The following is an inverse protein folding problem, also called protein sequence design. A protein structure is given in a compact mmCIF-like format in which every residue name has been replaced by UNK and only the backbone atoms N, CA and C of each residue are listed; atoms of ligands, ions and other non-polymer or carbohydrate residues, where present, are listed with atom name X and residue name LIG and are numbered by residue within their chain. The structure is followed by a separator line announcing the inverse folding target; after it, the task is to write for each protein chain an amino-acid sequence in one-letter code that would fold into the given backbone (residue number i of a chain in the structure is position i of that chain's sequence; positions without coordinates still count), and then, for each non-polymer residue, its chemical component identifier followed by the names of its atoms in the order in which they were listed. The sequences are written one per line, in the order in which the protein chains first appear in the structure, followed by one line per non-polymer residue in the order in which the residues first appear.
data_IF_890678293212
#
_entry.id   IF_890678293212
#
_cell.length_a   1.000
_cell.length_b   1.000
_cell.length_c   1.000
_cell.angle_alpha   90.00
_cell.angle_beta   90.00
_cell.angle_gamma   90.00
#
_symmetry.space_group_name_H-M   'P 1'
#
loop_
_entity.id
_entity.type
_entity.pdbx_description
1 polymer ?
#
# COMPACT_ATOMS: atom_id res chain seq x y z
N UNK A 1 -19.74 -2.79 3.03
CA UNK A 1 -18.33 -1.68 3.72
C UNK A 1 -18.98 -0.29 3.62
N UNK A 2 -18.63 0.55 4.68
CA UNK A 2 -18.46 2.16 4.13
C UNK A 2 -17.33 2.06 3.45
N UNK A 3 -17.27 2.79 2.76
CA UNK A 3 -16.09 3.39 1.40
C UNK A 3 -14.39 3.54 2.64
N UNK A 4 -15.56 4.00 3.83
CA UNK A 4 -13.96 4.94 5.02
C UNK A 4 -13.32 3.58 5.41
N UNK A 5 -13.72 2.74 5.74
CA UNK A 5 -12.88 1.19 6.03
C UNK A 5 -12.29 1.01 4.69
N UNK A 6 -12.67 0.80 3.46
CA UNK A 6 -12.44 0.12 2.10
C UNK A 6 -11.01 1.17 2.27
N UNK A 7 -10.94 2.29 2.32
CA UNK A 7 -9.53 3.52 1.85
C UNK A 7 -8.69 3.40 3.35
N UNK A 8 -9.17 3.15 4.65
CA UNK A 8 -8.42 2.38 5.83
C UNK A 8 -8.08 0.94 4.92
N UNK A 9 -8.10 -0.10 5.18
CA UNK A 9 -7.64 -0.96 4.48
C UNK A 9 -6.43 -0.36 3.31
N UNK A 10 -6.94 0.47 2.19
CA UNK A 10 -6.01 0.24 1.24
C UNK A 10 -4.70 1.51 2.26
N UNK A 11 -4.71 2.08 2.55
CA UNK A 11 -3.88 2.71 3.84
C UNK A 11 -2.93 1.55 4.54
N UNK A 12 -3.28 0.79 4.74
CA UNK A 12 -2.62 -0.44 5.99
C UNK A 12 -2.12 -1.15 5.07
N UNK A 13 -2.69 -1.55 3.95
CA UNK A 13 -1.76 -1.77 2.85
C UNK A 13 -1.08 -1.65 2.12
N UNK A 14 -0.66 -0.07 1.99
CA UNK A 14 0.64 0.79 1.99
C UNK A 14 1.74 -0.12 2.72
N UNK A 15 1.22 0.63 3.78
CA UNK A 15 2.21 0.87 4.80
C UNK A 15 3.18 -0.37 5.00
N UNK A 16 2.07 -1.94 4.96
CA UNK A 16 2.56 -3.58 4.60
C UNK A 16 3.83 -3.35 3.57
N UNK A 17 3.19 -2.87 2.82
CA UNK A 17 3.83 -2.94 1.62
C UNK A 17 5.74 -2.36 1.92
N UNK A 18 5.14 -1.51 2.13
CA UNK A 18 6.38 -0.56 2.53
C UNK A 18 7.61 -1.29 3.38
N UNK A 19 6.71 -1.40 4.45
CA UNK A 19 7.37 -1.91 5.53
C UNK A 19 8.21 -3.69 5.12
N UNK A 20 7.36 -4.27 4.69
CA UNK A 20 8.07 -5.53 3.82
C UNK A 20 9.36 -5.49 3.19
N UNK A 21 9.01 -3.96 2.24
CA UNK A 21 10.50 -4.00 0.97
C UNK A 21 11.61 -3.56 1.81
N UNK A 22 10.97 -2.46 3.09
CA UNK A 22 12.07 -1.95 4.09
C UNK A 22 12.81 -3.28 4.97
N UNK A 23 12.24 -4.39 5.23
CA UNK A 23 12.71 -5.05 6.10
C UNK A 23 13.63 -6.08 5.20
N UNK A 24 13.08 -6.59 4.23
CA UNK A 24 13.45 -7.17 2.94
C UNK A 24 14.92 -6.87 2.42
N UNK A 25 15.05 -5.45 2.20
CA UNK A 25 16.22 -4.56 2.04
C UNK A 25 17.36 -4.55 2.88
N UNK A 26 16.72 -4.58 4.58
CA UNK A 26 18.02 -4.80 5.60
C UNK A 26 18.14 -6.52 5.81
N UNK A 27 17.21 -7.44 5.30
CA UNK A 27 18.03 -9.08 5.45
C UNK A 27 18.48 -9.36 4.05
N UNK A 28 18.87 -8.46 3.15
CA UNK A 28 19.37 -8.32 2.05
C UNK A 28 19.03 -9.52 1.13
N UNK A 29 17.57 -9.45 0.92
CA UNK A 29 16.47 -10.19 0.07
C UNK A 29 16.32 -9.26 -1.25
N UNK A 30 16.55 -9.79 -2.52
CA UNK A 30 15.98 -9.11 -3.97
C UNK A 30 15.43 -8.67 -3.73
N UNK A 31 14.86 -7.85 -3.49
CA UNK A 31 13.16 -7.31 -3.52
C UNK A 31 12.93 -6.85 -4.83
N UNK A 32 13.31 -6.24 -5.35
CA UNK A 32 13.92 -5.32 -6.63
C UNK A 32 12.41 -4.17 -7.00
N UNK A 33 12.32 -3.90 -5.99
CA UNK A 33 11.32 -2.43 -5.54
C UNK A 33 10.03 -3.06 -5.93
N UNK A 34 9.73 -4.32 -5.93
CA UNK A 34 8.40 -4.48 -6.05
C UNK A 34 7.07 -4.62 -4.49
N UNK A 35 7.92 -4.23 -3.83
CA UNK A 35 6.84 -3.65 -2.72
C UNK A 35 6.65 -2.04 -2.47
N UNK A 36 7.93 -1.39 -2.72
CA UNK A 36 7.37 0.00 -3.24
C UNK A 36 6.25 0.07 -4.47
N UNK A 37 6.32 -0.77 -5.79
CA UNK A 37 5.61 -0.55 -6.85
C UNK A 37 3.93 -0.81 -6.22
N UNK A 38 4.11 -1.93 -5.44
CA UNK A 38 2.78 -2.48 -4.81
C UNK A 38 2.07 -1.12 -3.57
N UNK A 39 3.09 -1.09 -2.95
CA UNK A 39 2.33 -0.30 -2.03
C UNK A 39 2.12 1.02 -2.75
N UNK A 40 2.65 1.47 -3.73
CA UNK A 40 2.35 3.06 -4.22
C UNK A 40 0.97 2.60 -5.27
N UNK A 41 0.68 1.74 -5.88
CA UNK A 41 -0.60 0.59 -6.24
C UNK A 41 -1.60 1.14 -5.09
N UNK A 42 -1.72 0.57 -4.09
CA UNK A 42 -2.58 0.47 -2.74
C UNK A 42 -2.37 1.80 -2.92
N UNK A 43 -1.81 2.68 -2.34
CA UNK A 43 -1.91 4.14 -1.95
C UNK A 43 -2.70 5.02 -2.95
N UNK A 44 -2.23 4.98 -4.40
CA UNK A 44 -3.54 5.33 -5.33
C UNK A 44 -5.47 4.72 -5.04
N UNK A 45 -5.20 3.16 -5.19
CA UNK A 45 -6.23 2.78 -5.05
C UNK A 45 -7.23 3.48 -3.90
N UNK A 46 -6.43 3.51 -2.80
CA UNK A 46 -7.17 3.96 -2.12
C UNK A 46 -7.51 5.63 -1.72
N UNK A 47 -6.96 6.07 -2.56
CA UNK A 47 -7.63 7.67 -2.84
C UNK A 47 -8.33 7.75 -3.96
N UNK A 48 -8.27 6.76 -4.93
CA UNK A 48 -9.37 7.05 -6.07
C UNK A 48 -11.01 6.57 -5.51
N UNK A 49 -10.55 5.70 -4.77
CA UNK A 49 -11.87 5.12 -3.72
C UNK A 49 -12.20 6.65 -2.99
N UNK A 50 -11.61 7.18 -2.19
CA UNK A 50 -11.80 7.85 -1.20
C UNK A 50 -12.56 8.96 -1.89
N UNK A 51 -11.78 9.31 -3.12
CA UNK A 51 -12.47 10.95 -3.79
C UNK A 51 -13.97 10.00 -4.67
N UNK A 52 -13.97 9.48 -4.84
CA UNK A 52 -15.08 8.90 -5.56
C UNK A 52 -16.71 8.60 -4.70
N UNK A 53 -16.35 9.05 -3.48
CA UNK A 53 -17.42 9.41 -2.63
C UNK A 53 -18.47 10.53 -2.47
N UNK A 54 -17.35 11.62 -3.73
CA UNK A 54 -18.29 13.10 -3.54
C UNK A 54 -19.43 12.94 -4.79
#
# INVERSE_FOLDING_TARGET
MESKWRVLIFIVLTAVFFGVETFAKVVNVPTYNLGYILGILSFMAGIVIGARRR
#
